data_IF_905323886443
#
_entry.id   IF_905323886443
#
_cell.length_a   1.000
_cell.length_b   1.000
_cell.length_c   1.000
_cell.angle_alpha   90.00
_cell.angle_beta   90.00
_cell.angle_gamma   90.00
#
_symmetry.space_group_name_H-M   'P 1'
#
loop_
_entity.id
_entity.type
_entity.pdbx_description
1 polymer ?
#
# COMPACT_ATOMS: atom_id res chain seq x y z
N UNK A 1 -5.09 62.22 -24.61
CA UNK A 1 -5.96 61.93 -24.24
C UNK A 1 -6.75 60.44 -24.59
N UNK A 2 -6.88 60.49 -25.98
CA UNK A 2 -7.86 59.55 -26.99
C UNK A 2 -6.91 57.49 -26.36
N UNK A 3 -5.52 57.89 -26.23
CA UNK A 3 -4.45 57.04 -26.42
C UNK A 3 -4.74 55.58 -24.76
N UNK A 4 -4.93 57.10 -23.85
CA UNK A 4 -5.25 55.99 -22.88
C UNK A 4 -6.82 55.01 -22.70
N UNK A 5 -7.49 56.05 -23.63
CA UNK A 5 -8.98 55.15 -23.30
C UNK A 5 -8.95 53.68 -23.91
N UNK A 6 -8.16 53.79 -24.93
CA UNK A 6 -8.00 52.19 -25.66
C UNK A 6 -6.97 51.36 -25.29
N UNK A 7 -5.92 51.67 -24.33
CA UNK A 7 -5.62 50.80 -23.44
C UNK A 7 -6.22 49.84 -22.56
N UNK A 8 -6.75 50.94 -21.32
CA UNK A 8 -7.69 50.13 -20.43
C UNK A 8 -9.25 49.33 -21.34
N UNK A 9 -9.60 49.78 -22.36
CA UNK A 9 -10.54 48.90 -23.43
C UNK A 9 -10.04 47.77 -23.93
N UNK A 10 -8.77 47.63 -24.33
CA UNK A 10 -7.59 46.55 -24.39
C UNK A 10 -7.52 45.53 -23.06
N UNK A 11 -7.04 46.13 -22.06
CA UNK A 11 -6.92 45.14 -20.99
C UNK A 11 -8.12 44.80 -20.33
N UNK A 12 -9.39 45.42 -20.85
CA UNK A 12 -10.66 45.05 -19.56
C UNK A 12 -11.37 43.94 -20.87
N UNK A 13 -10.84 43.97 -22.16
CA UNK A 13 -11.23 42.77 -23.18
C UNK A 13 -10.32 41.55 -22.92
N UNK A 14 -9.40 41.89 -22.56
CA UNK A 14 -8.11 40.95 -22.27
C UNK A 14 -8.94 39.86 -21.21
N UNK A 15 -8.67 40.77 -20.07
CA UNK A 15 -9.18 40.35 -18.78
C UNK A 15 -10.61 39.34 -19.09
N UNK A 16 -11.48 39.86 -20.07
CA UNK A 16 -12.72 38.97 -20.18
C UNK A 16 -12.53 38.24 -20.69
N UNK A 17 -11.88 37.87 -22.02
CA UNK A 17 -11.43 36.53 -22.58
C UNK A 17 -10.23 35.95 -21.63
N UNK A 18 -9.82 36.28 -21.28
CA UNK A 18 -8.92 35.06 -19.87
C UNK A 18 -10.06 34.40 -18.91
N UNK A 19 -10.65 35.43 -18.33
CA UNK A 19 -12.03 34.66 -17.69
C UNK A 19 -12.77 33.92 -18.26
N UNK A 20 -13.23 34.22 -19.41
CA UNK A 20 -14.06 33.23 -20.03
C UNK A 20 -13.29 31.83 -20.58
N UNK A 21 -12.09 31.98 -21.14
CA UNK A 21 -10.86 31.10 -21.62
C UNK A 21 -10.89 29.77 -20.31
N UNK A 22 -10.65 30.89 -18.85
CA UNK A 22 -10.37 29.48 -17.65
C UNK A 22 -11.92 29.40 -17.00
N UNK A 23 -13.00 30.05 -17.37
CA UNK A 23 -14.16 29.65 -17.25
C UNK A 23 -14.58 28.37 -17.70
N UNK A 24 -14.55 28.57 -19.41
CA UNK A 24 -14.84 27.15 -20.29
C UNK A 24 -14.38 26.42 -19.95
N UNK A 25 -12.65 26.20 -19.99
CA UNK A 25 -11.82 25.08 -19.32
C UNK A 25 -11.97 24.58 -17.92
N UNK A 26 -12.35 25.09 -16.69
CA UNK A 26 -12.94 24.51 -16.01
C UNK A 26 -13.88 23.98 -15.70
N UNK A 27 -14.76 24.62 -16.65
CA UNK A 27 -16.52 23.97 -17.09
C UNK A 27 -16.24 22.66 -18.22
N UNK A 28 -15.33 22.41 -18.85
CA UNK A 28 -14.92 21.46 -19.58
C UNK A 28 -14.08 20.24 -18.83
N UNK A 29 -12.94 20.24 -18.12
CA UNK A 29 -12.37 19.74 -16.77
C UNK A 29 -13.83 19.26 -15.84
N UNK A 30 -14.46 19.56 -15.68
CA UNK A 30 -15.42 19.55 -14.56
C UNK A 30 -16.59 18.16 -15.65
N UNK A 31 -17.20 18.84 -17.06
CA UNK A 31 -17.73 17.56 -17.25
C UNK A 31 -17.33 16.52 -17.38
N UNK A 32 -15.78 16.39 -18.00
CA UNK A 32 -14.63 14.92 -18.47
C UNK A 32 -14.59 14.44 -17.02
N UNK A 33 -14.63 14.98 -16.01
CA UNK A 33 -14.21 14.55 -14.71
C UNK A 33 -15.16 13.73 -14.20
N UNK A 34 -16.73 14.43 -14.47
CA UNK A 34 -18.00 13.66 -13.98
C UNK A 34 -17.99 12.36 -15.35
N UNK A 35 -17.86 12.48 -16.37
CA UNK A 35 -18.46 11.36 -17.21
C UNK A 35 -17.16 10.23 -16.93
N UNK A 36 -16.00 10.55 -16.64
CA UNK A 36 -14.49 9.84 -16.29
C UNK A 36 -15.26 8.85 -15.07
N UNK A 37 -15.21 9.26 -13.98
CA UNK A 37 -15.73 9.22 -12.89
C UNK A 37 -17.08 8.09 -12.27
N UNK A 38 -17.82 8.41 -13.22
CA UNK A 38 -19.68 7.84 -13.18
C UNK A 38 -19.07 6.50 -13.82
N UNK A 39 -18.17 6.22 -15.11
CA UNK A 39 -18.14 5.31 -15.97
C UNK A 39 -17.49 4.01 -15.08
N UNK A 40 -16.25 4.64 -14.48
CA UNK A 40 -15.36 3.98 -13.73
C UNK A 40 -15.19 3.57 -12.08
N UNK A 41 -16.22 4.00 -11.28
CA UNK A 41 -16.91 4.04 -10.25
C UNK A 41 -17.96 3.22 -9.53
N UNK A 42 -18.78 3.12 -11.09
CA UNK A 42 -20.21 2.71 -10.73
C UNK A 42 -20.33 1.05 -10.95
N UNK A 43 -19.69 0.75 -10.31
CA UNK A 43 -19.79 -0.83 -9.82
C UNK A 43 -21.47 -1.12 -8.74
N UNK A 44 -22.25 -1.70 -9.58
CA UNK A 44 -23.79 -1.50 -8.99
C UNK A 44 -23.95 -2.51 -7.92
N UNK A 45 -22.75 -3.18 -7.23
CA UNK A 45 -22.77 -4.25 -6.55
C UNK A 45 -23.13 -3.73 -4.73
N UNK A 46 -22.74 -2.61 -5.08
CA UNK A 46 -22.94 -1.65 -2.90
C UNK A 46 -24.33 -1.52 -2.90
N UNK A 47 -25.17 -1.67 -2.06
CA UNK A 47 -26.87 -0.98 -2.39
C UNK A 47 -26.83 -0.18 -0.95
N UNK A 48 -25.86 -0.44 0.12
CA UNK A 48 -25.90 0.09 1.25
C UNK A 48 -25.10 0.93 1.95
N UNK A 49 -24.21 1.54 0.75
CA UNK A 49 -22.99 2.61 1.36
C UNK A 49 -23.59 3.88 2.45
N UNK A 50 -22.60 4.05 3.52
CA UNK A 50 -23.19 4.90 3.88
C UNK A 50 -22.45 6.48 3.37
N UNK A 51 -23.51 7.37 3.26
CA UNK A 51 -22.34 8.59 2.67
C UNK A 51 -21.92 9.42 3.50
N UNK A 52 -20.22 9.81 3.15
CA UNK A 52 -19.45 10.76 4.11
C UNK A 52 -19.44 12.05 3.34
N UNK A 53 -20.24 13.14 3.93
CA UNK A 53 -20.06 14.67 4.17
C UNK A 53 -18.81 15.24 4.57
N UNK A 54 -17.96 14.58 5.01
CA UNK A 54 -16.70 15.06 5.52
C UNK A 54 -15.78 14.06 5.17
N UNK A 55 -14.54 15.18 4.42
CA UNK A 55 -13.47 14.57 3.80
C UNK A 55 -12.55 14.12 5.65
N UNK A 56 -11.61 12.76 5.56
CA UNK A 56 -11.13 12.95 6.50
C UNK A 56 -10.01 14.24 6.90
N UNK A 57 -9.54 14.57 5.83
CA UNK A 57 -8.55 16.01 5.72
C UNK A 57 -8.84 16.67 4.86
N UNK A 58 -8.82 17.86 5.06
CA UNK A 58 -9.18 19.35 3.90
C UNK A 58 -8.35 19.05 2.64
N UNK A 59 -9.60 18.65 1.96
CA UNK A 59 -8.45 18.46 0.43
C UNK A 59 -8.34 19.82 -0.25
N UNK A 60 -8.06 21.44 0.11
CA UNK A 60 -8.02 22.38 0.09
C UNK A 60 -6.36 22.41 0.69
N UNK A 61 -5.89 21.52 1.67
CA UNK A 61 -4.76 21.75 2.50
C UNK A 61 -3.69 20.73 1.87
N UNK A 62 -4.73 19.55 1.59
CA UNK A 62 -3.77 18.40 0.91
C UNK A 62 -3.44 18.79 -0.47
N UNK A 63 -3.74 18.87 -1.25
CA UNK A 63 -3.37 19.10 -2.81
C UNK A 63 -2.80 21.07 -3.72
N UNK A 64 -3.37 21.78 -1.98
CA UNK A 64 -2.78 23.00 -1.99
C UNK A 64 -1.86 23.56 -0.84
N UNK A 65 -0.41 24.27 -0.88
CA UNK A 65 0.51 24.02 0.04
C UNK A 65 -0.04 25.91 -0.10
N UNK A 66 0.12 26.38 1.01
CA UNK A 66 0.15 27.97 1.39
C UNK A 66 0.51 28.53 0.58
N UNK A 67 2.12 28.24 0.14
CA UNK A 67 3.65 28.53 -0.80
C UNK A 67 2.72 28.10 -2.10
N UNK A 68 2.92 29.57 -2.47
CA UNK A 68 2.96 29.22 -4.24
C UNK A 68 3.98 28.71 -4.82
N UNK A 69 4.90 28.97 -4.36
CA UNK A 69 6.06 28.49 -4.95
C UNK A 69 6.06 27.18 -4.63
N UNK A 70 6.04 26.45 -3.25
CA UNK A 70 6.26 25.11 -3.22
C UNK A 70 4.91 24.38 -3.76
N UNK A 71 3.87 24.89 -3.74
CA UNK A 71 2.86 24.51 -4.95
C UNK A 71 3.01 24.21 -6.25
N UNK A 72 4.17 25.10 -6.60
CA UNK A 72 4.39 24.83 -8.30
C UNK A 72 4.86 24.28 -8.31
N UNK A 73 6.57 24.33 -7.48
CA UNK A 73 7.61 23.13 -7.35
C UNK A 73 6.92 21.60 -7.10
N UNK A 74 5.99 21.30 -5.95
CA UNK A 74 5.30 20.28 -6.43
C UNK A 74 4.50 19.43 -7.52
N UNK A 75 3.45 20.21 -8.40
CA UNK A 75 3.31 20.24 -9.66
C UNK A 75 4.04 19.96 -10.84
N UNK A 76 4.93 21.11 -10.58
CA UNK A 76 6.21 20.56 -11.42
C UNK A 76 7.03 19.58 -11.14
N UNK A 77 6.81 18.98 -10.36
CA UNK A 77 7.60 17.35 -9.58
C UNK A 77 6.90 16.44 -9.97
N UNK A 78 5.65 16.14 -9.83
CA UNK A 78 4.43 15.67 -10.27
C UNK A 78 4.84 15.47 -12.18
N UNK A 79 4.63 16.49 -12.55
CA UNK A 79 5.26 16.98 -13.95
C UNK A 79 6.03 16.83 -14.61
N UNK A 80 7.44 15.82 -13.36
CA UNK A 80 8.45 15.60 -14.19
C UNK A 80 9.06 14.77 -13.56
N UNK A 81 8.37 13.81 -12.76
CA UNK A 81 8.48 12.48 -12.56
C UNK A 81 9.13 12.43 -11.29
N UNK A 82 9.66 13.36 -10.58
CA UNK A 82 10.22 13.30 -9.24
C UNK A 82 9.82 13.59 -7.98
N UNK A 83 8.02 13.39 -8.28
CA UNK A 83 7.93 13.31 -6.50
C UNK A 83 6.12 12.27 -6.77
N UNK A 84 6.12 11.73 -5.69
CA UNK A 84 4.55 10.38 -5.39
C UNK A 84 3.68 11.75 -5.19
N UNK A 85 2.91 10.84 -5.30
CA UNK A 85 0.96 11.29 -5.83
C UNK A 85 0.40 11.81 -4.52
N UNK A 86 -0.22 13.06 -4.76
CA UNK A 86 -0.88 13.62 -3.18
C UNK A 86 -2.02 12.98 -3.08
N UNK A 87 -2.96 12.23 -3.46
CA UNK A 87 -3.58 10.96 -2.95
C UNK A 87 -3.52 10.17 -4.00
N UNK A 88 -3.30 8.63 -3.89
CA UNK A 88 -3.11 8.10 -4.54
C UNK A 88 -3.98 6.65 -3.84
N UNK A 89 -4.58 6.32 -5.19
CA UNK A 89 -5.78 5.67 -4.74
C UNK A 89 -4.26 4.20 -4.95
N UNK A 90 -4.54 3.32 -3.88
CA UNK A 90 -4.18 1.82 -4.09
C UNK A 90 -4.92 1.02 -4.35
N UNK A 91 -4.97 0.18 -5.67
CA UNK A 91 -6.18 -0.27 -5.96
C UNK A 91 -5.10 -1.87 -6.93
N UNK A 92 -4.40 -2.37 -6.07
CA UNK A 92 -4.16 -3.55 -7.17
C UNK A 92 -2.12 -2.65 -7.30
N UNK A 93 -1.63 -2.24 -6.54
CA UNK A 93 -0.31 -1.97 -6.65
C UNK A 93 -0.34 -3.20 -5.33
N UNK A 94 0.28 -4.23 -5.99
CA UNK A 94 1.51 -5.13 -5.43
C UNK A 94 2.87 -4.20 -4.86
N UNK A 95 2.75 -3.60 -3.41
CA UNK A 95 4.04 -3.41 -3.36
C UNK A 95 4.44 -4.20 -2.09
N UNK A 96 5.40 -5.44 -1.77
CA UNK A 96 5.95 -5.81 -0.85
C UNK A 96 5.71 -5.12 0.71
N UNK A 97 4.81 -6.43 1.23
CA UNK A 97 4.15 -6.24 2.42
C UNK A 97 2.28 -5.13 2.72
N UNK A 98 1.96 -5.26 1.53
CA UNK A 98 0.61 -4.92 1.52
C UNK A 98 -0.37 -5.76 1.06
N UNK A 99 -1.62 -5.42 1.57
CA UNK A 99 -3.21 -6.26 1.28
C UNK A 99 -2.71 -6.03 -0.74
N UNK A 100 -2.90 -7.27 -1.34
CA UNK A 100 -3.44 -7.40 -2.66
C UNK A 100 -4.87 -6.39 -2.99
N UNK A 101 -5.51 -6.21 -3.94
CA UNK A 101 -6.88 -5.46 -4.14
C UNK A 101 -7.32 -4.36 -2.72
N UNK A 102 -6.59 -4.41 -1.60
CA UNK A 102 -7.19 -3.54 -0.67
C UNK A 102 -7.64 -2.09 -1.41
N UNK A 103 -8.93 -1.86 -1.80
CA UNK A 103 -8.97 -0.40 -2.07
C UNK A 103 -8.51 0.96 -0.95
N UNK A 104 -8.05 1.26 -0.61
CA UNK A 104 -7.38 2.63 -0.01
C UNK A 104 -6.99 3.48 -0.46
N UNK A 105 -6.85 4.77 0.15
CA UNK A 105 -6.08 6.15 -0.67
C UNK A 105 -5.01 6.00 0.61
N UNK A 106 -3.96 6.60 0.23
CA UNK A 106 -2.43 7.38 0.88
C UNK A 106 -2.89 8.90 0.04
N UNK A 107 -2.93 9.30 1.56
CA UNK A 107 -2.51 10.65 1.61
C UNK A 107 -1.63 11.58 1.87
N UNK A 108 -0.73 12.00 0.81
CA UNK A 108 0.26 12.35 0.98
C UNK A 108 0.47 14.30 1.69
N UNK A 109 1.16 14.44 2.60
CA UNK A 109 1.09 16.26 2.69
C UNK A 109 2.66 16.28 3.17
N UNK A 110 2.99 17.46 2.89
CA UNK A 110 4.48 18.44 3.47
C UNK A 110 4.36 18.70 4.59
N UNK A 111 2.86 18.37 5.32
CA UNK A 111 2.97 19.24 6.85
C UNK A 111 1.82 18.23 7.74
N UNK A 112 2.24 18.18 8.85
CA UNK A 112 0.63 17.86 9.67
C UNK A 112 -0.84 18.44 9.73
N UNK A 113 -1.42 18.05 8.56
CA UNK A 113 -2.76 18.23 8.07
C UNK A 113 -3.53 17.72 9.54
N UNK A 114 -4.58 18.42 9.87
CA UNK A 114 -5.62 17.73 10.98
C UNK A 114 -6.51 17.05 9.97
N UNK A 115 -7.25 16.11 11.11
CA UNK A 115 -7.84 14.86 10.90
C UNK A 115 -9.01 14.67 11.41
N UNK A 116 -10.23 14.54 10.57
CA UNK A 116 -11.34 15.00 11.24
C UNK A 116 -12.21 13.77 10.92
N UNK A 117 -12.55 13.14 11.87
CA UNK A 117 -13.97 12.10 12.32
C UNK A 117 -14.82 12.03 10.41
N UNK A 118 -14.88 11.28 9.35
CA UNK A 118 -15.40 11.37 8.42
C UNK A 118 -17.23 11.24 8.12
N UNK A 119 -17.53 10.42 9.73
CA UNK A 119 -18.93 10.34 10.03
C UNK A 119 -18.96 10.01 11.52
N UNK A 120 -20.21 10.10 12.23
CA UNK A 120 -20.83 9.65 13.30
C UNK A 120 -20.22 7.90 13.66
N UNK A 121 -19.70 7.67 14.67
CA UNK A 121 -19.16 6.68 14.75
C UNK A 121 -18.70 6.25 16.23
N UNK A 122 -17.87 4.89 16.13
CA UNK A 122 -17.58 4.05 17.28
C UNK A 122 -16.07 3.78 17.24
N UNK A 123 -14.51 3.69 17.78
CA UNK A 123 -13.78 3.46 17.51
C UNK A 123 -13.43 2.12 17.83
N UNK A 124 -13.45 1.22 17.58
CA UNK A 124 -13.02 -0.03 17.40
C UNK A 124 -11.97 -0.34 18.37
N UNK A 125 -12.30 -1.25 19.17
CA UNK A 125 -11.10 -1.78 20.55
C UNK A 125 -9.50 -2.27 20.42
N UNK A 126 -9.17 -2.23 19.13
CA UNK A 126 -7.88 -2.60 18.94
C UNK A 126 -7.51 -0.92 18.00
N UNK A 127 -6.68 -0.77 18.65
CA UNK A 127 -5.62 0.22 18.35
C UNK A 127 -4.54 -0.32 18.24
N UNK A 128 -4.09 -0.86 16.52
CA UNK A 128 -2.55 -1.08 16.02
C UNK A 128 -1.97 0.13 16.13
N UNK A 129 -0.06 -0.70 16.99
CA UNK A 129 0.20 0.28 17.53
C UNK A 129 1.86 -0.32 16.18
N UNK A 130 2.42 0.72 15.38
CA UNK A 130 3.20 0.90 14.76
C UNK A 130 4.63 1.60 15.64
N UNK A 131 4.52 2.15 16.14
CA UNK A 131 5.81 3.31 16.99
C UNK A 131 5.09 3.57 18.36
N UNK A 132 4.06 4.03 18.36
CA UNK A 132 3.49 4.36 19.84
C UNK A 132 3.78 5.84 20.34
N UNK A 133 5.02 5.81 20.15
CA UNK A 133 5.82 7.03 20.94
C UNK A 133 4.82 9.03 21.03
N UNK A 134 4.97 9.54 21.79
CA UNK A 134 3.98 10.51 22.13
C UNK A 134 4.82 12.05 21.61
N UNK A 135 4.48 12.69 20.84
CA UNK A 135 5.12 13.64 20.26
C UNK A 135 3.68 15.31 20.38
N UNK A 136 4.61 16.46 20.26
CA UNK A 136 3.41 17.62 20.39
C UNK A 136 3.73 17.94 18.78
N UNK A 137 2.30 18.11 18.43
CA UNK A 137 1.91 18.51 17.29
C UNK A 137 0.89 20.38 17.48
N UNK A 138 1.43 21.28 17.13
CA UNK A 138 0.81 22.40 17.65
C UNK A 138 0.94 22.43 19.59
N UNK A 139 -0.67 22.93 19.83
CA UNK A 139 -0.76 22.26 21.16
C UNK A 139 -1.92 21.17 21.59
N UNK A 140 -1.35 20.27 20.71
CA UNK A 140 -1.87 18.68 20.93
C UNK A 140 -0.78 18.02 21.16
N UNK A 141 -0.78 16.72 22.21
CA UNK A 141 -0.19 15.30 22.14
C UNK A 141 -0.81 14.56 21.49
N UNK A 142 -0.14 13.80 21.05
CA UNK A 142 -0.71 12.86 20.04
C UNK A 142 0.08 11.48 20.21
N UNK A 143 -0.06 10.56 19.63
CA UNK A 143 0.03 9.19 19.99
C UNK A 143 0.84 8.86 18.32
N UNK A 144 2.18 8.70 17.59
CA UNK A 144 2.00 8.49 16.73
C UNK A 144 2.33 7.33 16.07
N UNK A 145 1.69 6.65 14.60
CA UNK A 145 2.03 5.67 14.12
C UNK A 145 1.31 4.67 14.37
N UNK A 146 -0.12 5.08 14.35
CA UNK A 146 -1.62 4.26 14.71
C UNK A 146 -2.43 3.51 13.54
N UNK A 147 -2.68 2.35 13.21
CA UNK A 147 -3.99 2.04 12.53
C UNK A 147 -5.31 1.66 13.40
N UNK A 148 -6.29 2.45 13.39
CA UNK A 148 -7.47 2.73 14.14
C UNK A 148 -8.93 2.56 12.89
N UNK A 149 -9.45 1.88 13.44
CA UNK A 149 -10.54 1.52 12.84
C UNK A 149 -11.89 2.36 13.59
N UNK A 150 -12.97 3.22 13.13
CA UNK A 150 -14.36 3.73 13.42
C UNK A 150 -15.63 2.76 12.21
N UNK A 151 -16.16 2.12 13.21
CA UNK A 151 -17.69 1.95 13.48
C UNK A 151 -18.71 2.43 12.82
N UNK A 152 -19.17 2.83 11.66
CA UNK A 152 -20.33 3.93 11.34
C UNK A 152 -21.70 3.42 10.70
N UNK A 153 -21.85 2.09 11.25
CA UNK A 153 -22.81 1.25 10.83
C UNK A 153 -23.31 0.61 9.75
N UNK A 154 -24.29 -0.03 9.44
CA UNK A 154 -24.94 -0.51 8.15
C UNK A 154 -23.74 -1.56 7.93
N UNK A 155 -23.45 -2.51 8.11
CA UNK A 155 -22.30 -2.75 7.96
C UNK A 155 -21.04 -2.05 7.44
N UNK A 156 -20.04 -1.00 7.69
CA UNK A 156 -19.63 0.04 7.26
C UNK A 156 -18.84 0.22 8.21
N UNK A 157 -17.36 0.30 7.88
CA UNK A 157 -16.27 1.17 8.74
C UNK A 157 -15.50 1.57 8.02
N UNK A 158 -14.42 2.98 8.41
CA UNK A 158 -13.53 3.25 8.42
C UNK A 158 -11.94 3.31 8.93
N UNK A 159 -11.08 3.02 8.55
CA UNK A 159 -9.69 2.50 8.60
C UNK A 159 -9.18 3.95 8.22
N UNK A 160 -7.68 4.04 9.54
CA UNK A 160 -6.81 4.71 8.97
C UNK A 160 -5.57 4.46 9.31
N UNK A 161 -4.74 4.06 8.76
CA UNK A 161 -3.61 3.79 8.92
C UNK A 161 -2.27 4.87 9.08
N UNK A 162 -1.57 4.16 10.10
CA UNK A 162 -0.24 5.54 10.69
C UNK A 162 -0.87 7.11 10.44
N UNK A 163 -2.15 7.01 11.41
CA UNK A 163 -2.83 8.03 11.93
C UNK A 163 -1.97 8.22 13.43
N UNK A 164 -1.63 9.72 13.17
CA UNK A 164 -0.98 10.62 14.35
C UNK A 164 -2.51 10.79 15.45
N UNK A 165 -2.71 9.59 16.15
CA UNK A 165 -3.99 10.01 16.60
C UNK A 165 -3.45 10.77 18.34
N UNK A 166 -4.86 11.66 18.76
CA UNK A 166 -5.08 12.30 19.95
C UNK A 166 -4.80 11.32 21.07
N UNK A 167 -3.65 11.96 21.88
CA UNK A 167 -3.73 11.59 23.37
C UNK A 167 -4.76 11.02 23.79
N UNK A 168 -5.45 12.09 24.39
CA UNK A 168 -7.24 12.00 24.66
C UNK A 168 -7.46 10.58 24.16
N UNK A 169 -7.74 10.59 22.75
CA UNK A 169 -9.10 9.65 22.38
C UNK A 169 -8.04 8.35 22.51
N UNK A 170 -6.79 7.97 22.12
CA UNK A 170 -6.15 7.09 22.64
C UNK A 170 -6.50 5.96 23.55
N UNK A 171 -6.15 6.97 24.91
CA UNK A 171 -6.39 6.69 26.20
C UNK A 171 -7.72 6.45 26.72
N UNK A 172 -8.48 7.14 26.03
CA UNK A 172 -10.03 6.73 26.18
C UNK A 172 -10.39 5.58 25.36
N UNK A 173 -9.96 5.40 24.69
CA UNK A 173 -10.17 4.01 23.84
C UNK A 173 -9.23 2.74 24.83
N UNK A 174 -8.49 2.94 25.51
CA UNK A 174 -7.23 2.13 26.41
C UNK A 174 -7.74 1.95 27.51
N UNK A 175 -8.57 3.29 27.82
CA UNK A 175 -9.63 2.96 29.25
C UNK A 175 -10.97 2.04 29.20
N UNK A 176 -11.73 2.35 28.11
CA UNK A 176 -12.87 2.13 27.81
C UNK A 176 -13.67 0.63 27.03
N UNK A 177 -12.05 0.38 26.13
CA UNK A 177 -12.40 -0.48 24.95
C UNK A 177 -12.56 0.12 24.15
N UNK A 178 -13.07 1.55 23.79
CA UNK A 178 -14.22 2.76 22.96
C UNK A 178 -13.61 3.67 23.16
N UNK A 179 -14.69 4.87 21.92
CA UNK A 179 -14.51 6.45 21.99
C UNK A 179 -15.72 6.58 20.88
N UNK A 180 -16.53 7.08 21.12
CA UNK A 180 -17.69 7.82 20.06
C UNK A 180 -17.11 9.26 19.31
N UNK A 181 -17.18 8.99 18.54
CA UNK A 181 -16.75 10.42 17.77
C UNK A 181 -18.49 10.65 16.88
N UNK A 182 -18.01 12.18 16.41
CA UNK A 182 -18.78 12.95 15.92
C UNK A 182 -18.25 13.10 14.50
N UNK A 183 -19.30 13.10 13.42
CA UNK A 183 -18.71 13.72 12.41
C UNK A 183 -18.13 15.25 12.46
N UNK A 184 -17.14 15.29 11.70
CA UNK A 184 -15.84 16.87 11.95
C UNK A 184 -15.28 16.62 13.25
N UNK A 185 -15.20 15.71 14.10
CA UNK A 185 -14.95 16.07 15.13
C UNK A 185 -12.93 15.28 14.74
N UNK A 186 -12.39 16.74 15.47
CA UNK A 186 -10.71 16.63 15.11
C UNK A 186 -10.37 14.72 16.05
N UNK A 187 -9.64 13.71 15.07
CA UNK A 187 -9.22 12.78 16.09
C UNK A 187 -7.78 12.29 15.68
N UNK A 188 -7.30 13.78 14.84
CA UNK A 188 -5.53 13.02 14.89
C UNK A 188 -5.32 14.52 13.39
N UNK A 189 -3.65 13.53 13.40
CA UNK A 189 -2.86 14.55 12.40
C UNK A 189 -2.51 13.70 11.62
N UNK A 190 -2.58 13.92 10.02
CA UNK A 190 -1.21 13.20 9.12
C UNK A 190 -0.05 13.02 9.58
N UNK A 191 0.60 11.63 9.43
CA UNK A 191 1.88 11.60 10.03
C UNK A 191 2.91 12.59 9.06
N UNK A 192 2.87 13.72 8.60
CA UNK A 192 3.60 14.96 7.82
C UNK A 192 3.97 14.07 6.33
N UNK A 193 5.23 13.80 6.13
CA UNK A 193 5.92 13.50 5.16
C UNK A 193 5.71 12.31 4.88
N UNK A 194 4.95 11.00 6.07
CA UNK A 194 4.19 10.17 5.32
C UNK A 194 3.23 9.87 4.72
N UNK A 195 2.55 9.09 4.16
CA UNK A 195 0.86 8.80 3.73
C UNK A 195 0.39 8.54 5.48
N UNK A 196 -1.38 9.11 5.27
CA UNK A 196 -1.93 8.81 5.94
C UNK A 196 -2.75 7.86 4.70
N UNK A 197 -3.49 6.17 5.43
CA UNK A 197 -3.90 5.24 4.66
C UNK A 197 -5.38 5.45 4.93
N UNK A 198 -6.10 5.47 4.02
CA UNK A 198 -7.78 5.83 4.34
C UNK A 198 -8.03 4.98 3.58
N UNK A 199 -8.99 3.59 4.28
CA UNK A 199 -10.24 2.60 3.99
C UNK A 199 -11.32 3.20 4.12
N UNK A 200 -12.19 2.43 3.11
CA UNK A 200 -13.62 2.34 3.65
C UNK A 200 -13.74 0.63 3.27
N UNK A 201 -14.27 0.09 4.33
CA UNK A 201 -14.75 -1.03 4.56
C UNK A 201 -16.06 -1.56 4.52
N UNK A 202 -16.42 -2.97 3.37
CA UNK A 202 -18.04 -2.97 3.61
C UNK A 202 -17.98 -4.54 4.08
N UNK A 203 -19.19 -4.68 4.37
CA UNK A 203 -19.92 -6.62 4.66
C UNK A 203 -18.76 -6.88 5.75
N UNK A 204 -19.41 -7.94 5.95
CA UNK A 204 -19.27 -9.08 6.85
C UNK A 204 -18.04 -9.25 7.26
N UNK A 205 -16.96 -9.56 6.18
CA UNK A 205 -15.61 -10.02 6.24
C UNK A 205 -14.61 -8.66 6.22
N UNK A 206 -15.38 -6.92 6.14
CA UNK A 206 -14.70 -5.78 6.32
C UNK A 206 -13.79 -5.47 5.16
N UNK A 207 -14.07 -5.96 3.52
CA UNK A 207 -13.98 -5.45 2.88
C UNK A 207 -13.60 -4.97 2.61
N UNK A 208 -11.94 -3.92 2.02
CA UNK A 208 -11.83 -2.59 1.49
C UNK A 208 -11.95 -2.40 0.59
N UNK A 209 -12.97 -1.29 0.29
CA UNK A 209 -13.69 -0.96 -0.97
C UNK A 209 -13.37 0.70 -0.99
N UNK A 210 -12.99 0.96 -2.86
CA UNK A 210 -12.71 2.62 -2.89
C UNK A 210 -13.95 3.20 -2.45
N UNK A 211 -13.15 4.36 -1.56
CA UNK A 211 -13.98 5.61 -0.78
C UNK A 211 -14.92 6.26 -1.58
N UNK A 212 -14.38 6.24 -2.94
CA UNK A 212 -15.18 7.21 -4.23
C UNK A 212 -16.69 7.43 -3.83
N UNK A 213 -17.31 6.16 -4.17
CA UNK A 213 -18.83 5.91 -4.31
C UNK A 213 -19.47 6.51 -2.83
N UNK A 214 -19.14 5.94 -1.91
CA UNK A 214 -19.39 6.74 -0.52
C UNK A 214 -19.62 8.13 -0.19
N UNK A 215 -18.23 9.04 -0.80
CA UNK A 215 -18.13 10.23 -1.08
C UNK A 215 -19.75 11.09 -1.08
N UNK A 216 -20.01 12.07 -0.72
CA UNK A 216 -21.24 13.42 -0.91
C UNK A 216 -20.99 13.58 -2.50
N UNK A 217 -21.89 14.11 -3.39
CA UNK A 217 -22.12 14.52 -4.57
C UNK A 217 -20.92 15.45 -4.53
N UNK A 218 -20.82 16.48 -3.52
CA UNK A 218 -20.18 17.63 -3.75
C UNK A 218 -18.52 17.35 -3.11
N UNK A 219 -18.11 16.42 -2.35
CA UNK A 219 -16.86 15.59 -2.19
C UNK A 219 -16.17 15.08 -3.44
N UNK A 220 -17.18 14.32 -3.81
CA UNK A 220 -17.01 13.66 -5.08
C UNK A 220 -15.92 14.73 -6.55
N UNK A 221 -17.51 15.82 -6.48
CA UNK A 221 -16.64 16.60 -7.78
C UNK A 221 -15.77 17.75 -7.21
N UNK A 222 -15.30 17.65 -5.82
CA UNK A 222 -14.06 18.53 -5.23
C UNK A 222 -12.78 17.58 -5.51
N UNK A 223 -13.36 16.45 -5.14
CA UNK A 223 -11.80 15.29 -4.88
C UNK A 223 -11.65 15.03 -6.56
N UNK A 224 -12.22 14.78 -7.63
CA UNK A 224 -12.65 14.23 -8.84
C UNK A 224 -11.71 15.73 -9.65
N UNK A 225 -11.99 17.00 -9.17
CA UNK A 225 -11.21 17.77 -9.53
C UNK A 225 -9.84 17.93 -9.47
N UNK A 226 -9.32 17.74 -8.29
CA UNK A 226 -8.36 17.37 -7.97
C UNK A 226 -7.25 16.95 -7.83
N UNK A 227 -8.18 15.22 -8.33
CA UNK A 227 -7.54 14.10 -8.54
C UNK A 227 -7.37 14.04 -10.08
N UNK A 228 -8.38 14.70 -10.65
CA UNK A 228 -7.75 15.06 -12.39
C UNK A 228 -6.56 16.38 -12.68
N UNK A 229 -6.47 16.92 -11.81
CA UNK A 229 -5.36 18.01 -11.91
C UNK A 229 -4.18 16.84 -11.93
N UNK A 230 -4.16 16.32 -10.72
CA UNK A 230 -2.27 15.42 -10.67
C UNK A 230 -2.54 14.84 -11.74
N UNK A 231 -3.46 13.52 -12.32
CA UNK A 231 -3.84 12.84 -12.82
C UNK A 231 -3.17 13.59 -14.74
N UNK A 232 -3.93 14.59 -15.01
CA UNK A 232 -3.29 15.00 -16.15
C UNK A 232 -1.60 15.48 -16.11
N UNK A 233 -1.44 15.86 -15.18
CA UNK A 233 0.21 16.85 -14.71
C UNK A 233 1.17 15.12 -14.63
N UNK A 234 0.78 14.38 -14.35
CA UNK A 234 1.66 12.60 -14.27
C UNK A 234 1.80 11.97 -15.74
N UNK A 235 0.42 12.31 -16.41
CA UNK A 235 0.24 11.94 -17.97
C UNK A 235 1.69 12.52 -19.01
N UNK A 236 1.84 14.20 -18.65
CA UNK A 236 2.41 14.67 -19.02
C UNK A 236 3.95 14.37 -18.89
N UNK A 237 4.19 13.86 -17.72
CA UNK A 237 5.88 13.65 -17.07
C UNK A 237 5.84 12.19 -17.21
N UNK A 238 4.71 11.44 -18.34
CA UNK A 238 4.65 9.76 -18.02
C UNK A 238 5.23 9.52 -17.08
N UNK A 239 5.03 9.76 -16.17
CA UNK A 239 5.11 9.25 -14.79
C UNK A 239 4.04 8.59 -14.08
N UNK A 240 3.34 7.30 -13.96
CA UNK A 240 2.07 6.95 -13.54
C UNK A 240 0.95 8.09 -12.98
N UNK A 241 0.14 7.03 -13.51
CA UNK A 241 -1.04 6.73 -13.14
C UNK A 241 -0.96 5.39 -13.06
N UNK A 242 -0.81 4.69 -12.13
CA UNK A 242 -1.04 3.45 -12.11
C UNK A 242 -2.83 2.62 -11.66
N UNK A 243 -3.28 3.92 -11.12
CA UNK A 243 -4.68 3.45 -11.00
C UNK A 243 -5.76 4.72 -11.21
N UNK A 244 -6.71 4.22 -11.67
CA UNK A 244 -7.99 5.42 -11.40
C UNK A 244 -7.95 5.48 -9.87
N UNK A 245 -9.14 6.47 -9.77
CA UNK A 245 -9.75 6.76 -8.65
C UNK A 245 -10.48 5.79 -7.78
N UNK A 246 -10.89 5.14 -8.31
CA UNK A 246 -11.17 3.50 -8.11
C UNK A 246 -10.65 2.77 -9.13
N UNK A 247 -10.16 1.44 -8.55
CA UNK A 247 -9.70 0.23 -9.09
C UNK A 247 -10.87 -0.33 -9.24
N UNK A 248 -11.22 -1.70 -10.70
CA UNK A 248 -11.86 -2.51 -10.14
C UNK A 248 -11.66 -3.49 -9.49
N UNK A 249 -12.45 -4.42 -8.81
CA UNK A 249 -12.30 -4.92 -7.52
C UNK A 249 -12.29 -6.50 -8.13
N UNK A 250 -12.03 -6.96 -9.22
CA UNK A 250 -12.33 -7.81 -10.11
C UNK A 250 -10.72 -7.92 -10.52
N UNK A 251 -9.48 -8.37 -9.54
CA UNK A 251 -8.32 -8.68 -10.08
C UNK A 251 -8.12 -10.02 -10.28
N UNK A 252 -7.81 -10.93 -11.27
CA UNK A 252 -8.40 -12.20 -11.18
C UNK A 252 -7.13 -12.69 -10.98
N UNK A 253 -6.57 -13.06 -10.05
CA UNK A 253 -5.13 -13.31 -9.36
C UNK A 253 -5.14 -14.23 -8.94
N UNK A 254 -6.50 -15.67 -8.68
CA UNK A 254 -6.40 -16.91 -8.46
C UNK A 254 -6.31 -17.46 -9.87
N UNK A 255 -5.23 -18.41 -9.47
CA UNK A 255 -4.76 -19.32 -9.95
C UNK A 255 -3.46 -18.64 -11.30
N UNK A 256 -2.79 -17.67 -10.68
CA UNK A 256 -2.33 -17.01 -11.21
C UNK A 256 -0.57 -16.60 -10.49
N UNK A 257 0.35 -16.63 -11.25
CA UNK A 257 1.76 -15.92 -10.38
C UNK A 257 1.41 -14.22 -10.12
N UNK A 258 0.54 -13.59 -10.57
CA UNK A 258 0.01 -12.44 -10.30
C UNK A 258 -0.13 -12.12 -8.38
N UNK A 259 0.48 -11.08 -8.20
CA UNK A 259 0.20 -11.00 -6.90
C UNK A 259 1.48 -10.32 -5.80
N UNK A 260 1.37 -10.46 -4.54
CA UNK A 260 2.53 -11.07 -3.32
C UNK A 260 2.46 -12.16 -2.94
N UNK A 261 4.08 -12.45 -2.83
CA UNK A 261 4.16 -13.83 -2.50
C UNK A 261 5.60 -13.60 -1.01
N UNK A 262 4.73 -14.08 -0.55
CA UNK A 262 5.86 -14.36 0.95
C UNK A 262 6.75 -15.81 0.50
N UNK A 263 7.80 -15.35 0.76
CA UNK A 263 8.71 -17.03 1.11
C UNK A 263 8.64 -17.64 1.88
N UNK A 264 8.05 -18.59 1.26
CA UNK A 264 7.89 -19.89 2.48
C UNK A 264 9.22 -21.01 2.43
N UNK A 265 9.88 -21.40 1.29
CA UNK A 265 10.75 -22.29 1.66
C UNK A 265 11.81 -22.50 -0.02
N UNK A 266 13.01 -23.18 0.43
CA UNK A 266 14.11 -22.82 -1.07
C UNK A 266 15.65 -23.21 0.03
N UNK A 267 16.46 -22.86 -0.93
CA UNK A 267 17.98 -23.25 -0.44
C UNK A 267 18.22 -21.96 0.59
N UNK A 268 17.53 -20.93 1.11
CA UNK A 268 17.76 -20.38 2.04
C UNK A 268 17.40 -20.23 3.19
N UNK A 269 17.92 -19.56 4.29
CA UNK A 269 17.35 -20.17 5.86
C UNK A 269 17.09 -19.02 5.80
N UNK A 270 15.13 -19.13 6.49
CA UNK A 270 14.69 -18.03 6.41
C UNK A 270 14.70 -17.87 8.03
N UNK A 271 14.83 -18.78 8.58
CA UNK A 271 15.07 -18.79 10.11
C UNK A 271 16.68 -17.88 10.32
N UNK A 272 16.42 -16.78 10.37
CA UNK A 272 17.83 -15.76 11.13
C UNK A 272 17.80 -15.88 12.63
N UNK A 273 18.54 -16.55 13.53
CA UNK A 273 18.78 -16.17 15.01
C UNK A 273 18.99 -14.89 15.19
N UNK A 274 18.10 -13.93 16.26
CA UNK A 274 18.23 -12.48 15.94
C UNK A 274 17.20 -11.93 15.72
N UNK A 275 16.53 -12.19 14.48
CA UNK A 275 15.37 -11.28 14.11
C UNK A 275 13.92 -11.76 14.89
N UNK A 276 14.19 -12.76 15.85
CA UNK A 276 12.92 -13.52 16.66
C UNK A 276 11.87 -12.03 17.63
N UNK A 277 13.14 -10.69 17.61
CA UNK A 277 12.45 -10.08 18.69
C UNK A 277 11.84 -8.75 18.22
N UNK A 278 12.03 -8.82 16.78
CA UNK A 278 11.50 -8.05 15.66
C UNK A 278 9.84 -7.74 15.43
N UNK A 279 8.81 -8.54 16.06
CA UNK A 279 7.21 -9.12 15.94
C UNK A 279 6.92 -8.70 14.44
N UNK A 280 7.80 -8.48 13.64
CA UNK A 280 7.30 -8.56 12.35
C UNK A 280 8.50 -9.42 11.31
N UNK A 281 8.91 -10.33 11.45
CA UNK A 281 9.01 -11.29 10.33
C UNK A 281 8.87 -10.55 8.76
N UNK A 282 10.04 -9.42 8.35
CA UNK A 282 9.94 -9.01 7.29
C UNK A 282 10.15 -10.00 6.21
N UNK A 283 8.78 -10.57 5.53
CA UNK A 283 8.84 -11.81 4.97
C UNK A 283 9.62 -11.13 3.35
N UNK A 284 10.55 -11.73 2.93
CA UNK A 284 10.61 -11.58 1.29
C UNK A 284 9.84 -11.79 0.49
N UNK A 285 9.12 -10.77 -0.05
CA UNK A 285 8.71 -10.88 -1.02
C UNK A 285 8.88 -10.35 -2.40
N UNK A 286 7.97 -11.51 -3.29
CA UNK A 286 8.14 -10.94 -4.38
C UNK A 286 6.63 -10.28 -4.69
N UNK A 287 7.08 -9.84 -6.22
CA UNK A 287 5.36 -8.97 -6.40
C UNK A 287 5.64 -8.91 -7.97
N UNK A 288 4.46 -9.66 -8.65
CA UNK A 288 4.13 -9.73 -10.66
C UNK A 288 2.99 -8.79 -10.58
N UNK A 289 3.20 -7.93 -10.86
CA UNK A 289 1.89 -6.88 -11.56
C UNK A 289 1.73 -7.33 -12.62
N UNK A 290 0.52 -7.53 -13.17
CA UNK A 290 -0.13 -7.54 -14.47
C UNK A 290 -0.57 -6.31 -15.22
N UNK A 291 0.15 -5.76 -16.33
CA UNK A 291 -0.51 -4.99 -17.18
C UNK A 291 -1.74 -4.32 -17.11
N UNK A 292 -2.87 -5.60 -17.40
CA UNK A 292 -3.94 -5.63 -17.54
C UNK A 292 -4.66 -4.96 -16.51
N UNK A 293 -3.69 -4.71 -15.16
CA UNK A 293 -4.71 -4.12 -14.10
C UNK A 293 -4.32 -2.29 -13.86
N UNK A 294 -2.84 -2.13 -15.08
CA UNK A 294 -2.93 -1.04 -15.00
C UNK A 294 -3.78 0.64 -15.86
N UNK A 295 -3.98 1.52 -15.77
CA UNK A 295 -4.31 2.42 -17.09
C UNK A 295 -3.55 2.59 -18.29
N UNK A 296 -3.21 1.90 -19.28
CA UNK A 296 -3.02 2.07 -20.67
C UNK A 296 -2.67 3.12 -20.94
N UNK A 297 -3.09 4.01 -20.45
CA UNK A 297 -2.63 5.39 -21.13
C UNK A 297 -2.06 6.07 -20.17
N UNK A 298 -1.04 5.61 -18.70
CA UNK A 298 -0.10 6.23 -18.37
C UNK A 298 0.69 5.10 -17.40
N UNK A 299 0.94 4.02 -18.06
CA UNK A 299 1.68 3.03 -17.26
C UNK A 299 2.99 2.81 -18.19
N UNK A 300 4.18 3.25 -16.93
CA UNK A 300 5.02 3.31 -17.63
C UNK A 300 5.97 3.31 -19.10
N UNK A 301 4.93 5.17 -19.20
CA UNK A 301 5.32 6.05 -20.05
C UNK A 301 6.54 6.63 -19.92
N UNK A 302 8.15 6.33 -19.37
CA UNK A 302 8.69 7.48 -19.48
C UNK A 302 9.12 8.68 -21.24
N UNK A 303 8.64 9.28 -20.97
CA UNK A 303 8.59 10.73 -22.52
C UNK A 303 9.86 11.37 -22.74
N UNK A 304 11.18 10.87 -21.69
CA UNK A 304 12.44 11.24 -21.61
C UNK A 304 13.42 10.06 -22.11
N UNK A 305 12.92 9.14 -22.12
CA UNK A 305 13.76 7.33 -21.84
C UNK A 305 12.61 6.45 -22.67
N UNK A 306 12.53 6.75 -24.05
CA UNK A 306 11.84 5.73 -24.48
C UNK A 306 12.38 4.48 -24.31
N UNK A 307 13.72 4.03 -24.45
CA UNK A 307 13.68 2.45 -23.97
C UNK A 307 13.45 1.81 -22.58
N UNK A 308 12.69 2.97 -21.84
CA UNK A 308 12.23 2.41 -20.82
C UNK A 308 10.25 2.12 -20.60
N UNK A 309 10.28 2.66 -21.91
CA UNK A 309 8.53 2.31 -22.15
C UNK A 309 8.77 1.05 -22.40
N UNK A 310 6.98 0.43 -21.98
CA UNK A 310 6.46 -0.86 -22.10
C UNK A 310 6.66 -1.13 -23.85
N UNK A 311 6.67 -2.31 -24.26
CA UNK A 311 6.05 -2.87 -25.42
C UNK A 311 5.15 -3.57 -25.03
N UNK A 312 4.55 -3.65 -26.54
CA UNK A 312 3.45 -4.37 -26.69
C UNK A 312 3.42 -5.54 -25.98
N UNK A 313 4.63 -6.07 -26.41
CA UNK A 313 4.77 -7.42 -25.53
C UNK A 313 5.07 -7.37 -23.84
N UNK A 314 5.24 -6.50 -23.51
CA UNK A 314 4.97 -6.44 -21.66
C UNK A 314 3.54 -6.26 -21.27
N UNK A 315 4.15 -8.07 -20.35
CA UNK A 315 2.61 -8.23 -19.48
C UNK A 315 2.40 -7.87 -18.50
N UNK A 316 3.19 -7.17 -17.88
CA UNK A 316 3.67 -6.98 -16.19
C UNK A 316 4.93 -6.39 -15.55
N UNK A 317 4.84 -6.16 -14.19
CA UNK A 317 6.71 -5.98 -14.00
C UNK A 317 6.54 -7.21 -12.54
N UNK A 318 7.86 -7.28 -12.45
CA UNK A 318 8.27 -8.18 -11.28
C UNK A 318 8.99 -7.14 -10.48
N UNK A 319 8.64 -7.17 -9.34
CA UNK A 319 9.70 -6.86 -8.46
C UNK A 319 10.08 -7.38 -6.97
N UNK A 320 11.17 -7.84 -6.61
CA UNK A 320 11.69 -8.16 -5.12
C UNK A 320 11.49 -7.26 -4.56
N UNK A 321 10.98 -7.62 -2.97
CA UNK A 321 10.45 -6.44 -1.79
C UNK A 321 12.22 -6.09 -1.73
N UNK A 322 11.88 -4.72 -0.66
CA UNK A 322 12.96 -4.53 -0.11
C UNK A 322 13.79 -5.24 1.10
N UNK A 323 12.58 -6.55 1.95
CA UNK A 323 13.00 -7.34 2.41
C UNK A 323 13.74 -8.35 1.77
N UNK A 324 13.79 -8.91 1.03
CA UNK A 324 15.03 -9.91 0.18
C UNK A 324 16.27 -9.71 0.87
N UNK A 325 16.79 -7.97 0.84
CA UNK A 325 18.21 -8.02 1.37
C UNK A 325 18.64 -8.85 2.78
N UNK A 326 17.75 -9.12 3.93
CA UNK A 326 17.51 -10.28 5.14
C UNK A 326 17.70 -11.35 4.37
N UNK A 327 17.32 -11.60 2.99
CA UNK A 327 18.31 -13.36 3.01
C UNK A 327 19.67 -12.91 2.42
N UNK A 328 20.32 -13.87 3.29
CA UNK A 328 22.27 -13.83 3.07
C UNK A 328 22.17 -14.68 1.84
N UNK A 329 23.16 -14.13 0.78
CA UNK A 329 23.23 -14.98 -0.27
C UNK A 329 22.35 -14.70 -1.74
N UNK A 330 20.99 -14.04 -0.81
CA UNK A 330 20.10 -13.69 -2.30
C UNK A 330 20.84 -12.71 -2.60
N UNK A 331 20.63 -12.84 -4.43
CA UNK A 331 21.18 -11.50 -5.43
C UNK A 331 19.65 -10.84 -5.99
N UNK A 332 19.35 -9.88 -5.12
CA UNK A 332 18.46 -8.84 -5.74
C UNK A 332 18.50 -8.64 -7.13
N UNK A 333 17.15 -9.20 -7.90
CA UNK A 333 16.97 -9.03 -8.94
C UNK A 333 16.45 -7.54 -9.52
N UNK A 334 15.78 -7.16 -8.35
CA UNK A 334 14.65 -5.81 -8.34
C UNK A 334 13.98 -5.45 -9.28
N UNK A 335 13.59 -3.95 -10.08
CA UNK A 335 12.22 -4.35 -10.68
C UNK A 335 12.57 -4.52 -12.38
N UNK A 336 11.77 -5.37 -12.29
CA UNK A 336 12.09 -6.08 -14.55
C UNK A 336 10.50 -5.60 -14.76
N UNK A 337 10.53 -5.42 -16.47
CA UNK A 337 9.86 -5.78 -17.08
C UNK A 337 9.42 -7.44 -17.15
N UNK A 338 8.62 -7.53 -17.31
CA UNK A 338 8.02 -9.02 -17.60
C UNK A 338 7.12 -9.41 -18.86
N UNK A 339 7.92 -10.42 -19.61
CA UNK A 339 7.34 -11.20 -20.91
C UNK A 339 6.78 -12.69 -20.67
N UNK A 340 6.09 -12.99 -21.56
CA UNK A 340 5.70 -14.38 -21.35
C UNK A 340 6.71 -15.32 -22.84
N UNK A 341 7.56 -16.12 -22.42
CA UNK A 341 8.31 -16.56 -23.75
C UNK A 341 7.56 -17.91 -23.33
N UNK A 342 7.25 -18.41 -22.75
CA UNK A 342 6.91 -20.06 -22.88
C UNK A 342 5.77 -20.09 -22.27
N UNK A 343 4.75 -20.94 -22.51
CA UNK A 343 3.55 -21.13 -21.23
C UNK A 343 2.90 -20.35 -21.17
N UNK A 344 2.30 -19.82 -19.78
CA UNK A 344 1.65 -18.60 -19.66
C UNK A 344 1.89 -18.08 -17.89
N UNK A 345 1.34 -17.48 -17.25
CA UNK A 345 1.43 -17.22 -16.08
C UNK A 345 1.20 -18.05 -14.92
N UNK A 346 0.88 -18.98 -15.30
CA UNK A 346 0.28 -20.71 -14.12
C UNK A 346 1.70 -21.31 -14.37
N UNK A 347 1.53 -21.68 -15.36
CA UNK A 347 3.19 -22.80 -15.67
C UNK A 347 3.89 -22.35 -17.01
N UNK A 348 4.92 -21.52 -17.05
CA UNK A 348 6.16 -21.33 -17.65
C UNK A 348 6.78 -20.30 -17.23
N UNK A 349 7.51 -19.81 -18.61
CA UNK A 349 8.99 -19.23 -18.61
C UNK A 349 8.39 -17.37 -18.70
N UNK A 350 8.84 -16.65 -17.64
CA UNK A 350 8.98 -15.05 -17.94
C UNK A 350 10.22 -15.04 -18.34
N UNK A 351 10.35 -13.79 -19.25
CA UNK A 351 11.86 -13.17 -19.46
C UNK A 351 11.39 -12.01 -18.63
N UNK A 352 12.22 -11.51 -17.63
CA UNK A 352 12.81 -10.17 -16.78
C UNK A 352 13.67 -9.52 -16.94
N UNK A 353 13.12 -8.61 -17.78
CA UNK A 353 14.15 -7.67 -18.30
C UNK A 353 14.42 -6.23 -17.09
N UNK A 354 15.91 -6.52 -17.01
CA UNK A 354 16.11 -5.68 -15.91
C UNK A 354 15.82 -4.34 -16.32
N UNK A 355 15.23 -3.50 -15.15
CA UNK A 355 14.75 -2.12 -15.24
C UNK A 355 15.31 -1.17 -14.22
N UNK A 356 15.36 -1.40 -13.28
CA UNK A 356 16.01 -0.11 -11.87
C UNK A 356 16.28 -1.74 -11.51
N UNK A 357 17.94 -1.69 -10.86
CA UNK A 357 18.52 -2.58 -10.05
C UNK A 357 20.36 -2.09 -9.88
N UNK A 358 20.19 -1.89 -8.55
CA UNK A 358 21.51 -1.73 -8.10
C UNK A 358 22.65 -2.85 -8.02
N UNK A 359 22.31 -3.77 -7.86
CA UNK A 359 23.30 -5.04 -8.31
C UNK A 359 23.38 -5.76 -9.76
N UNK A 360 22.51 -5.25 -10.49
CA UNK A 360 22.84 -6.08 -11.58
C UNK A 360 22.79 -4.84 -12.40
N UNK A 361 23.14 -3.38 -12.10
CA UNK A 361 23.52 -2.25 -13.09
C UNK A 361 21.99 -1.78 -14.04
N UNK A 362 22.24 -0.39 -14.66
CA UNK A 362 21.17 -0.25 -15.50
C UNK A 362 21.04 -0.76 -16.60
N UNK A 363 20.08 -1.88 -16.83
CA UNK A 363 19.94 -1.76 -18.45
C UNK A 363 20.03 -3.08 -19.08
N UNK A 364 18.61 -3.92 -19.23
CA UNK A 364 18.72 -4.75 -20.71
C UNK A 364 19.08 -5.78 -20.48
N UNK A 365 20.15 -6.72 -19.19
CA UNK A 365 20.07 -7.51 -18.80
C UNK A 365 18.51 -8.62 -18.89
N UNK A 366 18.49 -9.51 -19.65
CA UNK A 366 17.35 -10.36 -19.29
C UNK A 366 17.77 -11.52 -18.44
N UNK A 367 16.95 -12.11 -17.48
CA UNK A 367 17.02 -13.11 -16.53
C UNK A 367 16.04 -13.69 -17.10
N UNK A 368 15.57 -15.05 -16.80
CA UNK A 368 14.42 -16.01 -16.96
C UNK A 368 13.97 -16.74 -15.87
N UNK A 369 13.00 -16.72 -16.11
CA UNK A 369 12.01 -17.32 -14.78
C UNK A 369 10.96 -18.28 -15.28
N UNK A 370 11.69 -19.42 -14.93
CA UNK A 370 10.57 -20.68 -14.65
C UNK A 370 9.86 -20.40 -13.72
N UNK A 371 8.09 -20.49 -13.31
CA UNK A 371 6.91 -20.26 -12.59
C UNK A 371 6.08 -21.54 -13.06
N UNK A 372 5.82 -22.15 -12.02
CA UNK A 372 4.50 -23.08 -11.59
C UNK A 372 3.67 -22.19 -9.93
N UNK A 373 2.67 -22.17 -10.40
CA UNK A 373 1.26 -22.17 -9.41
C UNK A 373 0.90 -23.20 -9.27
N UNK A 374 0.95 -23.81 -8.16
CA UNK A 374 0.14 -25.07 -7.46
C UNK A 374 -1.05 -24.56 -6.73
N UNK A 375 -2.30 -25.09 -6.88
CA UNK A 375 -3.43 -24.03 -6.32
C UNK A 375 -4.23 -25.19 -5.10
N UNK A 376 -3.99 -24.33 -4.24
CA UNK A 376 -4.32 -24.64 -2.85
C UNK A 376 -5.32 -25.11 -2.64
N UNK A 377 -6.26 -25.97 -1.30
CA UNK A 377 -7.18 -26.60 -1.52
C UNK A 377 -8.59 -25.51 -1.18
N UNK A 378 -8.29 -24.35 -0.23
CA UNK A 378 -8.99 -23.52 0.10
C UNK A 378 -9.22 -22.27 -0.50
N UNK A 379 -9.64 -22.00 -1.40
CA UNK A 379 -9.36 -20.11 -2.31
C UNK A 379 -7.87 -20.03 -2.87
N UNK A 380 -7.85 -18.71 -2.98
CA UNK A 380 -6.35 -18.13 -2.70
C UNK A 380 -5.54 -17.88 -2.22
N UNK A 381 -5.88 -18.67 -0.61
CA UNK A 381 -4.87 -18.08 0.33
C UNK A 381 -4.09 -18.67 1.01
N UNK A 382 -3.97 -20.01 -0.02
CA UNK A 382 -2.96 -20.75 -0.19
C UNK A 382 -2.29 -21.56 -1.12
N UNK A 383 -2.70 -20.87 -2.32
CA UNK A 383 -1.77 -20.69 -3.74
C UNK A 383 -0.17 -20.78 -3.36
N UNK A 384 0.91 -21.62 -3.98
CA UNK A 384 2.32 -21.80 -4.06
C UNK A 384 2.76 -21.39 -5.16
N UNK A 385 3.59 -21.00 -5.34
CA UNK A 385 4.37 -20.30 -6.00
C UNK A 385 5.49 -20.80 -5.99
N UNK A 386 6.06 -21.64 -7.08
CA UNK A 386 7.02 -22.29 -7.24
C UNK A 386 8.11 -21.41 -8.23
N UNK A 387 9.13 -20.62 -7.95
CA UNK A 387 9.96 -19.63 -9.31
C UNK A 387 11.37 -20.50 -9.05
N UNK A 388 11.81 -20.46 -10.55
CA UNK A 388 13.57 -20.01 -10.11
C UNK A 388 14.04 -19.26 -11.25
N UNK A 389 15.28 -19.04 -11.11
CA UNK A 389 15.88 -17.82 -12.24
C UNK A 389 17.32 -18.40 -12.73
N UNK A 390 17.01 -17.88 -13.87
CA UNK A 390 17.98 -18.70 -15.03
C UNK A 390 18.66 -17.81 -16.05
N UNK A 391 19.80 -17.41 -16.17
CA UNK A 391 20.94 -16.40 -17.33
C UNK A 391 20.25 -16.89 -18.45
N UNK A 392 19.71 -17.75 -19.21
CA UNK A 392 19.22 -17.72 -20.34
C UNK A 392 18.07 -18.93 -20.51
N UNK A 393 17.61 -18.93 -21.39
CA UNK A 393 16.11 -19.64 -21.69
C UNK A 393 16.13 -21.13 -22.23
N UNK A 394 17.66 -21.60 -22.64
CA UNK A 394 17.76 -22.97 -22.72
C UNK A 394 17.76 -23.76 -21.23
N UNK A 395 18.86 -23.11 -20.57
CA UNK A 395 18.37 -23.39 -18.88
C UNK A 395 16.87 -23.51 -18.13
N UNK A 396 16.79 -22.18 -18.59
CA UNK A 396 15.05 -22.30 -17.72
C UNK A 396 14.19 -23.21 -18.13
N UNK A 397 14.61 -23.76 -19.69
CA UNK A 397 13.97 -25.16 -20.48
C UNK A 397 13.61 -26.55 -19.68
N UNK A 398 15.02 -26.75 -18.98
CA UNK A 398 14.87 -27.78 -17.91
C UNK A 398 14.11 -27.49 -16.76
N UNK A 399 14.04 -29.12 -15.90
CA UNK A 399 13.25 -29.34 -14.97
C UNK A 399 13.91 -28.11 -13.96
N UNK A 400 12.85 -28.15 -13.05
CA UNK A 400 13.08 -27.20 -11.58
C UNK A 400 14.29 -27.89 -10.80
N UNK A 401 15.20 -27.31 -10.47
CA UNK A 401 16.50 -27.67 -9.51
C UNK A 401 16.03 -27.79 -8.15
N UNK A 402 16.87 -28.44 -7.33
CA UNK A 402 16.72 -28.27 -5.98
C UNK A 402 17.04 -26.21 -5.56
N UNK A 403 17.58 -25.49 -6.07
CA UNK A 403 17.67 -24.08 -6.19
C UNK A 403 15.92 -23.82 -5.95
N UNK A 404 15.46 -23.74 -6.96
CA UNK A 404 14.00 -23.70 -6.87
C UNK A 404 13.45 -22.69 -5.50
N UNK A 405 12.79 -21.77 -5.15
CA UNK A 405 12.18 -21.04 -4.58
C UNK A 405 10.40 -21.14 -4.85
N UNK A 406 9.75 -21.57 -3.56
CA UNK A 406 8.78 -21.62 -2.98
C UNK A 406 7.66 -20.43 -2.23
N UNK A 407 7.16 -19.78 -2.73
CA UNK A 407 6.27 -18.46 -1.75
C UNK A 407 4.90 -18.89 -1.94
N UNK A 408 4.27 -18.51 -0.44
CA UNK A 408 3.10 -18.30 -0.17
C UNK A 408 2.19 -17.21 -1.01
N UNK A 409 1.07 -17.48 -0.96
CA UNK A 409 0.21 -16.23 -1.57
C UNK A 409 -0.09 -15.30 -0.13
N UNK A 410 0.46 -14.12 -0.24
CA UNK A 410 0.59 -13.18 1.21
C UNK A 410 -0.86 -12.76 1.13
N UNK A 411 -1.44 -13.25 2.42
CA UNK A 411 -2.28 -12.31 3.11
C UNK A 411 -2.21 -11.75 4.16
N UNK A 412 -2.39 -10.42 4.34
CA UNK A 412 -1.99 -10.00 5.95
C UNK A 412 -3.25 -10.16 6.89
N UNK A 413 -2.34 -10.94 7.74
CA UNK A 413 -3.49 -10.87 8.59
C UNK A 413 -4.10 -9.75 9.19
N UNK A 414 -4.89 -9.51 8.73
CA UNK A 414 -6.08 -8.69 9.64
C UNK A 414 -7.40 -9.17 10.45
N UNK A 415 -7.27 -10.75 10.80
CA UNK A 415 -8.19 -11.08 11.03
C UNK A 415 -7.90 -12.35 11.82
N UNK A 416 -7.11 -11.68 13.31
CA UNK A 416 -7.43 -12.07 14.33
C UNK A 416 -8.51 -11.44 15.34
N UNK A 417 -9.65 -10.75 14.87
CA UNK A 417 -10.26 -10.14 15.66
C UNK A 417 -11.94 -10.53 15.57
N UNK A 418 -12.14 -11.10 14.50
CA UNK A 418 -13.58 -11.74 14.59
C UNK A 418 -13.65 -13.04 15.01
N UNK A 419 -13.42 -13.70 16.35
CA UNK A 419 -13.86 -14.23 16.71
C UNK A 419 -13.08 -14.65 18.23
N UNK A 420 -12.50 -13.42 19.23
CA UNK A 420 -12.41 -12.95 20.50
C UNK A 420 -11.40 -14.44 21.23
N UNK A 421 -10.62 -14.98 20.31
CA UNK A 421 -9.60 -15.94 21.36
C UNK A 421 -8.45 -15.29 20.83
N UNK A 422 -7.58 -14.69 21.37
CA UNK A 422 -5.89 -15.11 20.62
C UNK A 422 -5.78 -16.33 20.07
N UNK A 423 -5.54 -16.81 19.05
CA UNK A 423 -4.48 -18.31 18.64
C UNK A 423 -3.15 -17.91 18.60
N UNK A 424 -2.98 -17.48 20.24
CA UNK A 424 -1.68 -17.58 21.02
C UNK A 424 -1.22 -19.47 21.38
N UNK A 425 -1.97 -20.34 20.42
CA UNK A 425 -1.51 -21.84 20.40
C UNK A 425 -0.08 -22.17 19.77
N UNK A 426 0.67 -21.31 19.04
CA UNK A 426 2.11 -21.49 19.32
C UNK A 426 3.09 -20.91 20.22
N UNK A 427 2.90 -21.53 21.73
CA UNK A 427 3.61 -20.90 22.97
C UNK A 427 3.64 -21.65 23.80
N UNK A 428 2.27 -22.39 24.15
CA UNK A 428 2.07 -23.67 25.09
C UNK A 428 3.00 -24.34 26.13
N UNK A 429 3.20 -25.24 24.76
CA UNK A 429 4.23 -26.69 24.60
C UNK A 429 5.75 -26.13 24.64
N UNK A 430 5.89 -25.08 24.41
CA UNK A 430 7.69 -24.68 24.10
C UNK A 430 8.04 -24.19 25.49
N UNK A 431 7.14 -23.43 26.10
CA UNK A 431 7.74 -22.77 27.83
C UNK A 431 7.44 -23.75 28.79
N UNK A 432 6.58 -25.06 28.62
CA UNK A 432 6.81 -26.23 29.74
C UNK A 432 8.13 -26.86 28.91
N UNK A 433 8.21 -27.21 27.98
CA UNK A 433 9.22 -28.24 27.50
C UNK A 433 10.87 -27.34 28.09
N UNK A 434 10.50 -25.89 27.86
CA UNK A 434 11.77 -25.62 28.33
C UNK A 434 11.80 -24.96 29.88
N UNK A 435 11.09 -25.31 30.92
CA UNK A 435 11.26 -25.23 32.39
C UNK A 435 11.37 -26.38 32.84
N UNK A 436 10.82 -27.82 32.16
CA UNK A 436 10.94 -28.73 32.75
C UNK A 436 12.70 -29.74 32.02
N UNK A 437 12.97 -28.18 31.00
CA UNK A 437 14.44 -28.53 30.48
C UNK A 437 15.35 -28.04 31.89
N UNK A 438 15.13 -26.76 32.04
CA UNK A 438 16.62 -25.83 32.61
C UNK A 438 15.70 -26.30 34.75
N UNK A 439 14.74 -27.12 34.81
CA UNK A 439 14.73 -28.15 36.44
C UNK A 439 15.69 -28.91 36.34
N UNK A 440 15.36 -29.58 34.86
CA UNK A 440 16.49 -31.14 35.24
C UNK A 440 17.99 -30.31 35.51
N UNK A 441 18.41 -29.39 34.50
CA UNK A 441 19.56 -28.72 34.90
C UNK A 441 19.78 -28.26 35.72
N UNK A 442 18.78 -27.50 36.52
CA UNK A 442 19.16 -27.33 37.86
C UNK A 442 19.50 -27.71 39.14
N UNK A 443 18.27 -29.26 38.84
CA UNK A 443 18.33 -30.30 39.74
C UNK A 443 20.04 -31.03 39.79
N UNK A 444 20.56 -31.23 38.24
CA UNK A 444 21.57 -31.92 37.98
C UNK A 444 22.72 -31.11 38.27
N UNK A 445 22.70 -29.72 38.21
CA UNK A 445 23.95 -28.92 38.87
C UNK A 445 23.84 -28.84 40.39
N UNK A 446 22.57 -28.88 41.15
CA UNK A 446 22.93 -28.76 42.35
C UNK A 446 23.03 -30.08 43.13
N UNK A 447 23.09 -30.99 42.56
CA UNK A 447 23.53 -32.47 42.94
C UNK A 447 25.09 -32.81 43.00
N UNK A 448 25.45 -32.06 41.53
CA UNK A 448 26.82 -32.12 41.80
C UNK A 448 27.81 -31.46 42.79
N UNK A 449 27.29 -30.17 42.85
CA UNK A 449 27.95 -29.40 43.89
C UNK A 449 27.59 -30.07 45.36
N UNK A 450 26.35 -30.62 45.50
CA UNK A 450 26.51 -31.24 46.80
C UNK A 450 27.41 -32.37 46.93
N UNK A 451 27.99 -33.18 46.27
CA UNK A 451 28.45 -34.31 46.35
C UNK A 451 30.22 -34.01 46.47
N UNK A 452 30.42 -32.54 45.55
CA UNK A 452 31.74 -31.52 45.76
C UNK A 452 31.78 -31.20 46.96
N UNK A 453 31.07 -31.10 47.53
CA UNK A 453 31.02 -30.50 48.93
C UNK A 453 31.18 -31.89 49.99
N UNK A 454 30.53 -32.49 49.63
CA UNK A 454 30.63 -33.95 51.00
C UNK A 454 32.29 -34.48 50.53
N UNK A 455 32.68 -34.45 49.55
CA UNK A 455 34.30 -35.02 48.68
C UNK A 455 35.09 -33.84 49.67
N UNK A 456 35.26 -32.90 49.89
CA UNK A 456 36.16 -31.91 50.51
C UNK A 456 35.52 -31.95 52.24
N UNK A 457 35.00 -32.61 52.96
CA UNK A 457 34.66 -32.89 53.78
C UNK A 457 34.53 -34.48 55.08
N UNK A 458 35.38 -35.19 54.14
CA UNK A 458 36.60 -36.41 54.43
C UNK A 458 37.83 -36.53 54.18
#
# INVERSE_FOLDING_TARGET
MKVRNSIHSLSITLLFFSFLYISSNQFNVTTSSEAFLKNNCSNSTYSNLVTLNTFPVDLDLLFWSDNLTVRNQKLNNLGNGSWGWILTPWGGHFISGHHEGADKWYLYADRFLEVYAPHDGQFQSSVSIGNGSIIQIKSNSVVVDLGVGIDIGQDCSLGFGHIFLLETIYDEIQATDTYLCTEGELIGYTPGPWALDFHYYYGENYVSICPYPALSTNLQVKLGYYYTLQYERAKISGVHPESEICNPYEIPIENTAWGVWQYQSGPYDSYYEGLEDFGLYQPSFITLFSRGFANPETFHKDPKDNTKNLTEDTIGLFKDGQAATNIPEYPAIGECLVEVVQGDSTDGILKLITHWSSDWGPGNTSIYAKVLVENGQEGYVDDLLTIEYFDNLVDAQSEFTPDKLTYERFIPWWDDTTNGKPTNDFGSELVISTLLSLGILIAATTRRKRKAKERIIK
#
